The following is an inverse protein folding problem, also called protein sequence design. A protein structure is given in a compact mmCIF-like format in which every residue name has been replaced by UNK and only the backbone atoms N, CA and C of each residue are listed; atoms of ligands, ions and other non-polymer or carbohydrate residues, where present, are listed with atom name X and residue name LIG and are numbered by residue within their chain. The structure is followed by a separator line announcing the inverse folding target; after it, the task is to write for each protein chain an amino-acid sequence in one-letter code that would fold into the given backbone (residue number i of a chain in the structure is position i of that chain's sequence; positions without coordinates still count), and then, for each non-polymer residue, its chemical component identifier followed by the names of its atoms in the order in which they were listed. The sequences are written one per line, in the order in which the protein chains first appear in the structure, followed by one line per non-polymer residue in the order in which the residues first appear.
data_IF_491562331982
#
_entry.id   IF_491562331982
#
_cell.length_a   1.000
_cell.length_b   1.000
_cell.length_c   1.000
_cell.angle_alpha   90.00
_cell.angle_beta   90.00
_cell.angle_gamma   90.00
#
_symmetry.space_group_name_H-M   'P 1'
#
loop_
_entity.id
_entity.type
_entity.pdbx_description
1 polymer ?
#
# COMPACT_ATOMS: atom_id res chain seq x y z
N UNK A 1 12.54 35.20 4.33
CA UNK A 1 12.86 34.20 3.68
C UNK A 1 13.08 32.86 4.14
N UNK A 2 12.65 31.67 4.07
CA UNK A 2 12.37 30.63 4.36
C UNK A 2 13.22 29.37 3.27
N UNK A 3 14.15 29.03 3.75
CA UNK A 3 14.88 28.00 2.89
C UNK A 3 14.91 26.94 3.71
N UNK A 4 15.27 25.27 3.21
CA UNK A 4 15.39 23.92 3.76
C UNK A 4 16.27 23.32 2.60
N UNK A 5 16.89 22.78 3.48
CA UNK A 5 18.02 21.51 2.47
C UNK A 5 18.47 20.62 3.23
N UNK A 6 18.28 19.02 2.68
CA UNK A 6 18.43 18.16 3.81
C UNK A 6 19.06 17.26 2.57
N UNK A 7 19.75 16.51 3.12
CA UNK A 7 20.57 15.17 3.12
C UNK A 7 19.77 14.03 3.45
N UNK A 8 19.57 12.44 2.51
CA UNK A 8 19.69 11.63 3.41
C UNK A 8 19.69 10.44 2.10
N UNK A 9 20.23 9.22 2.99
CA UNK A 9 21.18 8.41 2.40
C UNK A 9 20.64 6.80 2.90
N UNK A 10 20.28 6.17 1.96
CA UNK A 10 19.38 5.04 1.99
C UNK A 10 19.78 4.11 0.91
N UNK A 11 19.68 2.62 1.39
CA UNK A 11 19.59 2.05 0.63
C UNK A 11 18.05 1.69 -0.55
N UNK A 12 18.28 1.55 -1.10
CA UNK A 12 16.75 1.52 -2.31
C UNK A 12 16.08 0.35 -2.42
N UNK A 13 16.75 -0.77 -2.39
CA UNK A 13 16.62 -1.93 -2.53
C UNK A 13 15.30 -2.50 -1.27
N UNK A 14 16.03 -2.72 -0.25
CA UNK A 14 15.54 -2.73 0.96
C UNK A 14 14.17 -1.64 1.93
N UNK A 15 14.23 -0.86 1.06
CA UNK A 15 13.32 -0.05 1.86
C UNK A 15 12.25 0.30 0.81
N UNK A 16 11.92 -0.66 -0.28
CA UNK A 16 11.24 -1.50 -0.85
C UNK A 16 10.77 -2.61 -0.54
N UNK A 17 11.84 -3.76 -0.08
CA UNK A 17 11.46 -4.87 0.35
C UNK A 17 10.28 -5.00 1.45
N UNK A 18 10.31 -4.40 2.28
CA UNK A 18 8.98 -4.65 3.44
C UNK A 18 7.62 -4.04 2.69
N UNK A 19 7.27 -3.21 2.45
CA UNK A 19 6.21 -2.67 1.29
C UNK A 19 5.65 -3.75 -0.13
N UNK A 20 6.80 -4.84 -0.67
CA UNK A 20 6.26 -5.72 -1.29
C UNK A 20 6.12 -7.28 -0.36
N UNK A 21 6.22 -7.13 0.83
CA UNK A 21 6.22 -8.55 1.06
C UNK A 21 4.73 -8.22 1.64
N UNK A 22 4.43 -7.39 2.32
CA UNK A 22 2.81 -7.30 2.27
C UNK A 22 1.67 -6.78 1.64
N UNK A 23 2.10 -6.10 -0.06
CA UNK A 23 1.64 -6.02 -0.92
C UNK A 23 1.29 -7.34 -1.52
N UNK A 24 2.08 -8.78 -1.42
CA UNK A 24 2.26 -9.80 -1.92
C UNK A 24 1.17 -10.87 -1.07
N UNK A 25 1.85 -10.79 0.17
CA UNK A 25 0.30 -10.98 1.26
C UNK A 25 -1.40 -10.85 0.72
N UNK A 26 -1.44 -9.20 0.83
CA UNK A 26 -2.61 -9.24 0.34
C UNK A 26 -2.90 -9.46 -0.88
N UNK A 27 -2.41 -9.39 -1.84
CA UNK A 27 -2.39 -10.34 -3.21
C UNK A 27 -2.72 -11.92 -3.23
N UNK A 28 -2.25 -12.58 -1.92
CA UNK A 28 -2.54 -13.56 -1.98
C UNK A 28 -4.12 -14.10 -1.05
N UNK A 29 -4.25 -12.65 -0.14
CA UNK A 29 -6.12 -12.93 0.56
C UNK A 29 -6.83 -12.53 -0.82
N UNK A 30 -6.75 -11.85 -1.61
CA UNK A 30 -7.33 -11.66 -2.68
C UNK A 30 -7.68 -12.89 -3.25
N UNK A 31 -6.33 -13.21 -3.77
CA UNK A 31 -6.63 -14.70 -4.45
C UNK A 31 -7.42 -15.79 -3.86
N UNK A 32 -7.32 -16.00 -2.40
CA UNK A 32 -7.99 -16.75 -2.00
C UNK A 32 -9.53 -16.62 -1.57
N UNK A 33 -10.16 -15.44 -1.91
CA UNK A 33 -11.43 -14.79 -1.60
C UNK A 33 -11.88 -15.00 -2.97
N UNK A 34 -10.83 -15.41 -4.38
CA UNK A 34 -11.46 -14.92 -5.64
C UNK A 34 -11.73 -13.94 -5.79
N UNK A 35 -11.32 -12.74 -5.75
CA UNK A 35 -11.20 -11.46 -6.07
C UNK A 35 -10.34 -11.03 -6.98
N UNK A 36 -10.79 -10.57 -8.09
CA UNK A 36 -9.68 -10.44 -9.15
C UNK A 36 -9.81 -8.76 -9.40
N UNK A 37 -8.64 -8.43 -10.55
CA UNK A 37 -8.92 -6.65 -10.66
C UNK A 37 -7.77 -6.46 -9.61
N UNK A 38 -7.69 -4.85 -9.93
CA UNK A 38 -6.99 -4.42 -8.43
C UNK A 38 -7.50 -4.17 -7.21
N UNK A 39 -6.65 -4.30 -6.07
CA UNK A 39 -7.57 -4.15 -5.36
C UNK A 39 -7.13 -2.99 -4.40
N UNK A 40 -7.72 -2.46 -4.13
CA UNK A 40 -7.88 -0.57 -4.23
C UNK A 40 -7.26 -0.28 -2.81
N UNK A 41 -8.13 -0.60 -1.89
CA UNK A 41 -7.08 -0.88 -0.38
C UNK A 41 -5.77 -0.75 -0.23
N UNK A 42 -5.33 -1.80 -1.08
CA UNK A 42 -4.00 -2.31 -0.71
C UNK A 42 -3.11 -1.80 -1.51
N UNK A 43 -3.68 -1.86 -2.82
CA UNK A 43 -3.32 -0.46 -3.68
C UNK A 43 -2.92 0.56 -3.56
N UNK A 44 -3.61 1.53 -3.15
CA UNK A 44 -3.59 2.85 -2.07
C UNK A 44 -2.60 3.33 -1.24
N UNK A 45 -2.42 2.01 -0.56
CA UNK A 45 -1.61 1.96 0.66
C UNK A 45 0.04 1.72 0.05
N UNK A 46 0.31 0.56 -0.87
CA UNK A 46 1.56 -0.18 -1.13
C UNK A 46 2.20 0.89 -2.33
N UNK A 47 1.26 1.59 -2.96
CA UNK A 47 1.44 2.37 -4.92
C UNK A 47 1.72 3.42 -4.43
N UNK A 48 3.04 4.16 -5.53
CA UNK A 48 2.97 5.26 -5.75
C UNK A 48 1.50 5.87 -6.85
N UNK A 49 1.22 5.45 -7.30
CA UNK A 49 0.60 5.48 -8.42
C UNK A 49 -0.91 4.75 -8.37
N UNK A 50 -2.07 4.82 -7.15
CA UNK A 50 -2.59 3.98 -7.39
C UNK A 50 -4.08 3.76 -7.85
N UNK A 51 -5.19 3.38 -8.36
CA UNK A 51 -6.40 3.36 -8.75
C UNK A 51 -7.30 4.78 -8.94
N UNK A 52 -6.53 4.67 -7.59
CA UNK A 52 -7.72 5.21 -6.73
C UNK A 52 -7.01 6.18 -5.57
N UNK A 53 -6.84 7.37 -5.20
CA UNK A 53 -6.11 8.25 -4.61
C UNK A 53 -6.90 8.86 -3.29
N UNK A 54 -5.76 8.19 -2.11
CA UNK A 54 -6.98 7.88 -0.46
C UNK A 54 -5.69 9.00 0.40
N UNK A 55 -5.97 9.69 1.28
CA UNK A 55 -4.42 10.01 1.92
C UNK A 55 -3.93 8.58 2.59
N UNK A 56 -2.80 8.63 3.33
CA UNK A 56 -2.09 7.82 3.71
C UNK A 56 -2.59 6.92 5.32
N UNK A 57 -3.45 8.10 5.78
CA UNK A 57 -4.00 7.12 6.56
C UNK A 57 -5.37 6.88 6.69
N UNK A 58 -6.17 7.04 5.77
CA UNK A 58 -6.96 6.79 5.26
C UNK A 58 -7.01 5.11 4.28
N UNK A 59 -5.63 5.00 3.57
CA UNK A 59 -5.52 3.87 3.14
C UNK A 59 -5.24 2.90 3.59
N UNK A 60 -4.60 3.47 4.71
CA UNK A 60 -4.03 2.19 6.04
C UNK A 60 -5.30 1.69 6.53
N UNK A 61 -6.25 2.58 6.99
CA UNK A 61 -7.38 2.25 7.39
C UNK A 61 -8.01 0.52 6.56
N UNK A 62 -8.03 1.46 5.25
CA UNK A 62 -8.48 0.50 4.37
C UNK A 62 -7.92 -0.78 4.31
N UNK A 63 -6.61 -0.88 4.07
CA UNK A 63 -6.10 -2.29 3.94
C UNK A 63 -5.95 -3.09 4.75
N UNK A 64 -6.17 -2.39 6.52
CA UNK A 64 -6.55 -3.07 7.33
C UNK A 64 -7.80 -3.73 7.23
N UNK A 65 -9.10 -2.98 6.82
CA UNK A 65 -9.83 -3.48 6.78
C UNK A 65 -10.02 -4.56 5.96
N UNK A 66 -9.35 -4.48 4.54
CA UNK A 66 -9.17 -5.78 3.40
C UNK A 66 -8.58 -6.84 4.27
N UNK A 67 -8.01 -6.79 4.93
CA UNK A 67 -6.78 -8.03 6.10
C UNK A 67 -8.14 -8.51 7.07
N UNK A 68 -8.76 -8.15 7.29
CA UNK A 68 -10.47 -8.14 8.51
C UNK A 68 -11.14 -9.01 7.48
N UNK A 69 -11.22 -9.00 6.29
CA UNK A 69 -12.21 -9.25 5.48
C UNK A 69 -13.65 -7.83 5.82
N UNK A 70 -13.68 -6.97 5.88
CA UNK A 70 -14.79 -5.99 6.25
C UNK A 70 -14.95 -4.82 5.10
N UNK A 71 -13.70 -4.70 3.99
CA UNK A 71 -13.83 -4.73 2.35
C UNK A 71 -13.46 -5.72 1.62
N UNK A 72 -14.50 -5.23 0.33
CA UNK A 72 -13.96 -6.45 -0.84
C UNK A 72 -12.40 -6.18 -1.27
N UNK A 73 -12.53 -4.52 -1.95
CA UNK A 73 -11.13 -4.28 -2.31
C UNK A 73 -10.59 -2.79 -1.85
#
# INVERSE_FOLDING_TARGET
PLNLEYKLEVWDSPNSAGVIIDAVRCAKIAMDRGIGGPILSASSYFMKSPPEQYSDDIAREKVEQFIRGEVER
#
